data_IF_301194803816
#
_entry.id   IF_301194803816
#
_cell.length_a   1.000
_cell.length_b   1.000
_cell.length_c   1.000
_cell.angle_alpha   90.00
_cell.angle_beta   90.00
_cell.angle_gamma   90.00
#
_symmetry.space_group_name_H-M   'P 1'
#
loop_
_entity.id
_entity.type
_entity.pdbx_description
1 polymer ?
#
# COMPACT_ATOMS: atom_id res chain seq x y z
N UNK A 1 16.19 -33.32 -23.92
CA UNK A 1 15.06 -32.63 -24.19
C UNK A 1 15.04 -31.26 -23.32
N UNK A 2 15.87 -30.56 -24.05
CA UNK A 2 15.51 -29.07 -22.95
C UNK A 2 14.78 -28.12 -23.15
N UNK A 3 14.15 -27.82 -22.08
CA UNK A 3 13.09 -26.75 -22.23
C UNK A 3 13.90 -25.42 -22.18
N UNK A 4 14.60 -24.34 -23.19
CA UNK A 4 14.51 -23.24 -23.09
C UNK A 4 13.54 -22.04 -23.12
N UNK A 5 12.97 -21.81 -21.50
CA UNK A 5 11.98 -20.47 -21.44
C UNK A 5 12.64 -19.56 -21.04
N UNK A 6 12.59 -18.84 -22.33
CA UNK A 6 12.91 -17.48 -22.58
C UNK A 6 12.75 -16.53 -21.40
N UNK A 7 13.35 -15.83 -20.99
CA UNK A 7 13.47 -14.68 -19.87
C UNK A 7 13.35 -13.69 -20.65
N UNK A 8 12.07 -13.31 -21.14
CA UNK A 8 11.27 -12.40 -22.04
C UNK A 8 10.02 -12.19 -21.80
N UNK A 9 9.73 -11.73 -20.84
CA UNK A 9 8.82 -10.47 -20.94
C UNK A 9 8.31 -9.54 -18.78
N UNK A 10 9.68 -9.08 -18.99
CA UNK A 10 9.34 -7.72 -17.73
C UNK A 10 8.20 -6.57 -18.91
N UNK A 11 7.17 -7.51 -18.47
CA UNK A 11 5.97 -6.10 -18.39
C UNK A 11 6.27 -4.68 -18.06
N UNK A 12 6.48 -3.91 -18.76
CA UNK A 12 7.26 -2.27 -18.58
C UNK A 12 6.37 -2.26 -17.13
N UNK A 13 7.04 -1.71 -16.19
CA UNK A 13 5.64 -1.58 -15.20
C UNK A 13 4.99 -0.08 -15.47
N UNK A 14 3.57 -0.01 -15.57
CA UNK A 14 2.50 0.85 -16.29
C UNK A 14 3.34 2.29 -15.59
N UNK A 15 4.13 3.38 -16.58
CA UNK A 15 4.44 4.43 -16.80
C UNK A 15 4.06 5.37 -16.41
N UNK A 16 2.65 5.29 -15.39
CA UNK A 16 2.33 6.51 -14.83
C UNK A 16 1.92 6.13 -13.54
N UNK A 17 2.94 6.44 -12.26
CA UNK A 17 2.49 5.76 -10.73
C UNK A 17 1.69 6.61 -10.65
N UNK A 18 0.60 6.01 -9.73
CA UNK A 18 -0.65 6.97 -9.87
C UNK A 18 -0.72 8.13 -8.73
N UNK A 19 0.70 8.27 -8.18
CA UNK A 19 1.17 9.61 -7.41
C UNK A 19 1.96 10.93 -8.21
N UNK A 20 1.46 11.78 -8.56
CA UNK A 20 2.13 12.99 -9.21
C UNK A 20 2.57 13.67 -8.47
N UNK A 21 1.99 14.09 -7.38
CA UNK A 21 3.18 14.89 -5.91
C UNK A 21 2.93 13.79 -4.95
N UNK A 22 4.21 13.82 -4.09
CA UNK A 22 3.91 12.96 -2.88
C UNK A 22 4.21 14.07 -1.86
N UNK A 23 4.19 15.04 -2.40
CA UNK A 23 5.16 16.32 -1.38
C UNK A 23 3.23 16.34 -0.50
N UNK A 24 3.39 16.22 0.62
CA UNK A 24 2.13 16.26 1.16
C UNK A 24 2.28 17.41 2.70
N UNK A 25 2.66 18.54 2.15
CA UNK A 25 3.04 19.32 3.62
C UNK A 25 1.38 19.44 4.89
N UNK A 26 2.15 19.31 5.44
CA UNK A 26 1.41 19.15 6.98
C UNK A 26 0.76 17.76 7.27
N UNK A 27 0.78 16.87 6.50
CA UNK A 27 0.35 15.51 6.18
C UNK A 27 0.36 14.68 7.60
N UNK A 28 1.16 15.34 8.83
CA UNK A 28 1.59 14.69 10.17
C UNK A 28 0.91 15.25 10.90
N UNK A 29 0.34 16.72 10.65
CA UNK A 29 -0.30 17.27 11.70
C UNK A 29 -2.02 16.65 11.33
N UNK A 30 -2.57 16.27 10.48
CA UNK A 30 -3.85 15.69 9.99
C UNK A 30 -4.14 14.93 10.79
N UNK A 31 -5.82 14.42 11.30
CA UNK A 31 -5.97 13.21 12.23
C UNK A 31 -5.73 11.81 10.88
N UNK A 32 -5.83 10.70 11.43
CA UNK A 32 -5.75 9.59 10.81
C UNK A 32 -6.87 9.69 9.81
N UNK A 33 -8.25 9.87 9.80
CA UNK A 33 -9.25 9.88 9.13
C UNK A 33 -8.84 10.87 7.93
N UNK A 34 -8.52 12.71 8.54
CA UNK A 34 -7.84 13.22 7.44
C UNK A 34 -7.01 12.75 6.19
N UNK A 35 -5.88 12.16 6.67
CA UNK A 35 -4.94 11.33 6.70
C UNK A 35 -5.05 10.27 5.77
N UNK A 36 -6.36 10.03 5.47
CA UNK A 36 -7.07 8.42 4.31
C UNK A 36 -7.35 9.16 3.58
N UNK A 37 -8.44 10.18 3.44
CA UNK A 37 -9.09 11.03 2.52
C UNK A 37 -7.96 11.55 1.57
N UNK A 38 -7.12 12.60 2.56
CA UNK A 38 -5.85 13.07 1.23
C UNK A 38 -5.26 11.89 0.89
N UNK A 39 -4.70 11.00 1.22
CA UNK A 39 -4.12 9.57 0.39
C UNK A 39 -4.83 9.37 -0.46
N UNK A 40 -6.78 9.40 -0.26
CA UNK A 40 -7.51 8.94 -1.61
C UNK A 40 -7.93 9.84 -2.57
N UNK A 41 -7.40 10.92 -2.08
CA UNK A 41 -7.35 11.68 -3.00
C UNK A 41 -5.99 12.28 -3.93
N UNK A 42 -5.10 12.08 -3.65
CA UNK A 42 -4.05 11.92 -3.94
C UNK A 42 -3.31 10.37 -5.13
N UNK A 43 -3.92 9.27 -4.23
CA UNK A 43 -3.90 8.54 -5.51
C UNK A 43 -5.21 7.82 -6.00
N UNK A 44 -5.69 8.07 -6.15
CA UNK A 44 -7.19 7.83 -6.66
C UNK A 44 -8.34 6.70 -6.42
N UNK A 45 -7.89 6.67 -4.79
CA UNK A 45 -8.51 5.47 -3.93
C UNK A 45 -9.58 5.56 -3.94
N UNK A 46 -10.52 4.27 -4.14
CA UNK A 46 -12.29 4.43 -3.92
C UNK A 46 -12.57 4.05 -2.51
N UNK A 47 -13.62 4.00 -1.88
CA UNK A 47 -14.06 4.41 -0.51
C UNK A 47 -13.30 2.92 -0.02
N UNK A 48 -14.11 1.51 -0.89
CA UNK A 48 -13.79 0.62 -0.36
C UNK A 48 -12.39 0.64 0.23
N UNK A 49 -11.42 0.70 -0.61
CA UNK A 49 -10.39 0.88 0.18
C UNK A 49 -9.55 1.40 1.36
N UNK A 50 -10.39 2.83 1.48
CA UNK A 50 -10.31 3.32 2.31
C UNK A 50 -10.89 2.43 3.75
N UNK A 51 -12.23 1.72 3.68
CA UNK A 51 -13.21 0.99 4.74
C UNK A 51 -12.28 -0.68 4.88
N UNK A 52 -11.57 -0.51 4.28
CA UNK A 52 -10.43 -1.80 4.39
C UNK A 52 -8.97 -1.63 5.27
N UNK A 53 -9.09 -0.44 5.51
CA UNK A 53 -8.11 0.54 6.29
C UNK A 53 -8.28 0.68 8.07
N UNK A 54 -10.10 0.78 7.80
CA UNK A 54 -10.44 1.19 9.07
C UNK A 54 -11.07 -0.15 9.66
N UNK A 55 -11.55 -1.06 9.25
CA UNK A 55 -11.78 -2.46 9.43
C UNK A 55 -10.15 -2.75 10.07
N UNK A 56 -9.31 -3.05 9.40
CA UNK A 56 -7.83 -3.11 10.24
C UNK A 56 -7.64 -4.51 10.68
N UNK A 57 -8.53 -5.58 10.12
CA UNK A 57 -8.36 -6.99 11.24
C UNK A 57 -8.37 -7.46 9.57
N UNK A 58 -7.60 -8.64 9.91
CA UNK A 58 -7.24 -9.65 8.98
C UNK A 58 -8.44 -10.53 9.90
N UNK A 59 -9.59 -11.29 8.81
CA UNK A 59 -10.55 -12.45 9.02
C UNK A 59 -9.63 -13.43 8.94
N UNK A 60 -10.17 -14.29 10.29
CA UNK A 60 -9.70 -15.28 11.11
C UNK A 60 -9.24 -16.20 10.66
N UNK A 61 -10.88 -16.90 9.35
CA UNK A 61 -10.62 -17.88 8.16
C UNK A 61 -9.45 -17.59 7.54
N UNK A 62 -9.39 -15.96 7.31
CA UNK A 62 -8.37 -15.78 5.91
C UNK A 62 -6.80 -16.24 6.34
N UNK A 63 -6.61 -15.86 8.11
CA UNK A 63 -5.50 -15.64 8.59
C UNK A 63 -4.93 -17.36 8.52
N UNK A 64 -6.28 -18.37 8.86
CA UNK A 64 -5.74 -19.90 9.80
C UNK A 64 -5.68 -20.35 8.11
N UNK A 65 -5.53 -20.05 7.27
CA UNK A 65 -5.23 -20.41 5.51
C UNK A 65 -3.86 -19.72 5.51
N UNK A 66 -3.09 -18.56 5.86
CA UNK A 66 -1.74 -18.10 5.78
C UNK A 66 -1.08 -18.70 6.47
N UNK A 67 -1.13 -19.59 7.45
CA UNK A 67 -0.09 -20.12 8.27
C UNK A 67 -0.85 -21.53 9.08
N UNK A 68 0.48 -22.09 9.73
CA UNK A 68 0.21 -22.94 10.73
C UNK A 68 0.09 -22.90 12.13
N UNK A 69 -0.98 -22.93 12.95
CA UNK A 69 -1.18 -23.17 14.38
C UNK A 69 -1.51 -21.61 14.50
N UNK A 70 -2.62 -20.88 13.69
CA UNK A 70 -3.01 -20.06 14.36
C UNK A 70 -4.01 -19.79 15.33
N UNK A 71 -3.62 -18.92 16.67
CA UNK A 71 -4.60 -18.61 17.11
C UNK A 71 -5.03 -17.56 17.50
N UNK A 72 -4.91 -16.36 16.97
CA UNK A 72 -4.73 -15.06 16.35
C UNK A 72 -4.59 -13.79 15.51
N UNK A 73 -4.92 -13.17 15.70
CA UNK A 73 -4.55 -12.22 14.84
C UNK A 73 -3.58 -10.99 15.38
N UNK A 74 -2.87 -9.85 15.07
CA UNK A 74 -2.41 -8.73 15.97
C UNK A 74 -2.74 -8.10 14.55
N UNK A 75 -3.27 -6.23 14.80
CA UNK A 75 -2.91 -5.52 14.26
C UNK A 75 -1.13 -4.79 14.45
N UNK A 76 -0.79 -4.25 13.63
CA UNK A 76 0.25 -3.18 13.57
C UNK A 76 -0.09 -1.74 13.22
N UNK A 77 0.29 -0.70 13.31
CA UNK A 77 0.05 0.59 13.36
C UNK A 77 1.14 0.33 11.77
N UNK A 78 -0.08 0.92 10.80
CA UNK A 78 0.42 1.62 9.28
C UNK A 78 0.48 2.82 9.09
N UNK A 79 1.47 2.88 8.84
CA UNK A 79 2.07 4.67 8.25
C UNK A 79 2.24 5.17 6.69
N UNK A 80 2.10 6.26 6.60
CA UNK A 80 2.83 6.10 4.97
C UNK A 80 3.40 7.43 5.12
N UNK A 81 4.63 6.96 4.82
CA UNK A 81 5.84 8.26 4.21
C UNK A 81 5.75 8.97 2.73
N UNK A 82 5.61 10.43 3.29
CA UNK A 82 5.55 11.57 1.95
C UNK A 82 6.98 12.04 1.71
N UNK A 83 7.03 12.74 0.31
CA UNK A 83 8.13 13.07 0.06
C UNK A 83 9.38 11.88 -0.42
N UNK A 84 9.10 10.84 -0.38
CA UNK A 84 9.93 9.55 -1.32
C UNK A 84 10.04 10.28 -3.04
N UNK A 85 11.39 10.08 -3.19
CA UNK A 85 11.97 10.32 -4.86
C UNK A 85 12.49 8.73 -5.06
N UNK A 86 12.10 8.09 -6.35
CA UNK A 86 13.48 6.65 -6.48
C UNK A 86 13.30 6.83 -8.33
N UNK A 87 14.25 7.19 -8.81
CA UNK A 87 14.67 7.29 -9.86
C UNK A 87 13.89 8.31 -10.52
N UNK A 88 14.05 10.12 -10.13
CA UNK A 88 13.32 11.41 -10.25
C UNK A 88 11.76 10.67 -10.72
N UNK A 89 11.24 9.90 -9.94
CA UNK A 89 9.82 9.45 -9.75
C UNK A 89 9.21 9.75 -8.33
N UNK A 90 8.37 10.44 -7.86
CA UNK A 90 7.78 11.21 -6.88
C UNK A 90 7.04 9.67 -6.49
N UNK A 91 6.82 9.29 -5.12
CA UNK A 91 6.38 8.09 -4.58
C UNK A 91 5.84 8.33 -2.99
N UNK A 92 5.26 8.11 -2.51
CA UNK A 92 4.36 7.55 -1.33
C UNK A 92 4.71 5.65 -0.80
N UNK A 93 4.98 5.58 0.11
CA UNK A 93 5.71 4.53 1.07
C UNK A 93 5.03 3.93 2.07
N UNK A 94 4.33 2.56 2.29
CA UNK A 94 3.76 2.25 3.20
C UNK A 94 4.62 2.20 4.32
N UNK A 95 4.63 2.49 5.68
CA UNK A 95 5.54 1.91 6.88
C UNK A 95 4.78 0.93 7.69
N UNK A 96 5.24 0.08 7.54
CA UNK A 96 4.99 -1.21 8.60
C UNK A 96 6.07 -1.40 9.73
N UNK A 97 5.29 -1.02 10.88
CA UNK A 97 6.15 -0.67 12.21
C UNK A 97 6.09 -2.42 12.74
#
# INVERSE_FOLDING_TARGET
MIFSASLTTLLPLPSTMPIEDSRMPGFHRLTPRERREKLAEVAGLTKEHLDAWESGILEMGIADRMIENVIGTYSLPIGVATNFVIDDKTLCHTLRG
#
